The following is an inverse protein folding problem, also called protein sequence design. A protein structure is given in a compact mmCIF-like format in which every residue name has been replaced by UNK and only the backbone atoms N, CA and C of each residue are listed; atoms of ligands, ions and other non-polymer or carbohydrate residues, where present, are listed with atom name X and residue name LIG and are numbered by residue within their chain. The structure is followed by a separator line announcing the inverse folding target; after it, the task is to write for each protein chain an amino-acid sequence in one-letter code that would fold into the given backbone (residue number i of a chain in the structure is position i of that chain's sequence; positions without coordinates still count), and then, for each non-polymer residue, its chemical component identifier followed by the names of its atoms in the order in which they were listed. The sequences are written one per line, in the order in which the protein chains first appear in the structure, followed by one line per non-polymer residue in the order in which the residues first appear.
data_IF_915233730123
#
_entry.id   IF_915233730123
#
_cell.length_a   1.000
_cell.length_b   1.000
_cell.length_c   1.000
_cell.angle_alpha   90.00
_cell.angle_beta   90.00
_cell.angle_gamma   90.00
#
_symmetry.space_group_name_H-M   'P 1'
#
loop_
_entity.id
_entity.type
_entity.pdbx_description
1 polymer ?
#
# COMPACT_ATOMS: atom_id res chain seq x y z
N UNK A 1 3.04 -19.52 15.70
CA UNK A 1 4.21 -18.49 15.00
C UNK A 1 4.22 -18.53 13.64
N UNK A 2 4.43 -19.45 12.94
CA UNK A 2 4.30 -19.03 11.35
C UNK A 2 3.06 -18.67 10.52
N UNK A 3 1.75 -19.96 11.04
CA UNK A 3 0.76 -19.59 10.62
C UNK A 3 -0.19 -18.95 11.28
N UNK A 4 -0.13 -18.75 12.41
CA UNK A 4 -0.85 -17.13 13.60
C UNK A 4 -0.18 -15.90 12.79
N UNK A 5 0.74 -15.47 11.95
CA UNK A 5 0.71 -14.09 11.68
C UNK A 5 0.50 -14.32 9.77
N UNK A 6 0.12 -15.57 8.79
CA UNK A 6 -0.14 -15.71 8.14
C UNK A 6 -2.05 -15.56 8.60
N UNK A 7 -2.46 -16.31 9.23
CA UNK A 7 -3.51 -16.24 9.31
C UNK A 7 -4.30 -15.13 10.17
N UNK A 8 -3.35 -13.95 10.79
CA UNK A 8 -4.06 -12.75 11.03
C UNK A 8 -4.02 -11.72 9.75
N UNK A 9 -2.80 -11.92 9.03
CA UNK A 9 -2.57 -11.64 7.74
C UNK A 9 -3.87 -11.88 6.99
N UNK A 10 -4.23 -12.78 6.88
CA UNK A 10 -5.68 -13.10 5.78
C UNK A 10 -7.10 -12.77 6.19
N UNK A 11 -6.95 -13.08 7.50
CA UNK A 11 -8.18 -12.15 8.62
C UNK A 11 -8.05 -10.32 8.36
N UNK A 12 -7.22 -9.99 8.33
CA UNK A 12 -6.81 -8.65 8.03
C UNK A 12 -7.42 -8.21 6.92
N UNK A 13 -6.78 -8.82 5.48
CA UNK A 13 -7.67 -8.81 4.09
C UNK A 13 -8.16 -9.04 3.68
N UNK A 14 -8.99 -10.09 4.61
CA UNK A 14 -10.46 -10.36 4.30
C UNK A 14 -11.22 -9.53 5.03
N UNK A 15 -11.39 -9.07 6.31
CA UNK A 15 -12.03 -7.76 6.48
C UNK A 15 -11.64 -6.17 5.81
N UNK A 16 -10.72 -5.94 5.05
CA UNK A 16 -10.54 -4.65 4.06
C UNK A 16 -11.29 -5.68 3.16
N UNK A 17 -11.60 -6.70 1.81
CA UNK A 17 -11.96 -7.20 1.52
C UNK A 17 -13.99 -7.13 1.11
N UNK A 18 -13.80 -7.52 2.60
CA UNK A 18 -15.79 -7.63 2.90
C UNK A 18 -16.28 -6.04 3.68
N UNK A 19 -15.51 -5.24 3.68
CA UNK A 19 -15.86 -4.14 4.79
C UNK A 19 -16.11 -2.65 3.24
N UNK A 20 -16.64 -1.81 3.76
CA UNK A 20 -17.13 -0.77 3.32
C UNK A 20 -16.26 0.24 4.10
N UNK A 21 -15.24 0.62 3.19
CA UNK A 21 -14.74 2.41 3.62
C UNK A 21 -14.95 3.31 2.87
N UNK A 22 -15.56 4.48 4.09
CA UNK A 22 -16.12 6.11 3.63
C UNK A 22 -15.53 6.32 4.70
N UNK A 23 -14.19 6.72 4.06
CA UNK A 23 -13.50 8.50 4.96
C UNK A 23 -13.82 9.84 4.05
N UNK A 24 -14.74 10.49 4.59
CA UNK A 24 -14.98 11.72 3.55
C UNK A 24 -13.97 12.45 3.45
N UNK A 25 -12.70 12.56 4.60
CA UNK A 25 -11.48 13.15 4.35
C UNK A 25 -10.52 12.63 3.15
N UNK A 26 -10.46 11.17 3.30
CA UNK A 26 -9.93 10.74 2.08
C UNK A 26 -10.33 10.61 0.85
N UNK A 27 -11.47 10.90 0.86
CA UNK A 27 -12.33 11.04 -0.43
C UNK A 27 -12.03 12.50 -0.94
N UNK A 28 -12.16 13.74 -0.15
CA UNK A 28 -11.88 14.68 -0.33
C UNK A 28 -10.35 15.14 -1.44
N UNK A 29 -9.41 14.17 -0.24
CA UNK A 29 -8.23 14.73 -0.70
C UNK A 29 -7.44 13.65 -2.30
N UNK A 30 -8.11 12.94 -2.48
CA UNK A 30 -8.53 12.17 -3.58
C UNK A 30 -9.04 12.63 -4.89
N UNK A 31 -9.98 13.29 -4.67
CA UNK A 31 -10.67 14.38 -5.47
C UNK A 31 -9.58 15.86 -5.62
N UNK A 32 -9.09 16.31 -4.72
CA UNK A 32 -8.09 17.21 -4.65
C UNK A 32 -6.91 16.75 -5.56
N UNK A 33 -6.48 15.63 -5.42
CA UNK A 33 -5.05 14.81 -6.03
C UNK A 33 -5.15 15.16 -7.42
N UNK A 34 -6.90 14.30 -7.95
CA UNK A 34 -7.35 14.32 -9.23
C UNK A 34 -7.42 15.58 -10.06
N UNK A 35 -7.88 16.27 -9.30
CA UNK A 35 -7.87 18.35 -9.78
C UNK A 35 -6.23 18.47 -10.07
N UNK A 36 -5.42 18.03 -9.31
CA UNK A 36 -4.20 18.52 -9.48
C UNK A 36 -3.53 17.88 -10.70
N UNK A 37 -3.42 16.56 -10.45
CA UNK A 37 -2.40 15.62 -11.22
C UNK A 37 -3.33 16.04 -13.44
N UNK A 38 -4.96 16.48 -13.46
CA UNK A 38 -5.45 17.10 -14.36
C UNK A 38 -4.47 17.70 -14.85
N UNK A 39 -4.01 19.15 -13.85
CA UNK A 39 -3.21 20.64 -14.60
C UNK A 39 -1.35 20.20 -14.41
N UNK A 40 -1.26 19.52 -14.15
CA UNK A 40 0.42 18.10 -14.18
C UNK A 40 0.50 18.21 -15.80
N UNK A 41 1.66 18.22 -16.62
CA UNK A 41 2.27 17.77 -18.01
C UNK A 41 2.72 16.91 -17.75
N UNK A 42 2.96 16.11 -18.69
CA UNK A 42 3.88 14.99 -18.48
C UNK A 42 3.84 13.38 -17.91
N UNK A 43 4.45 12.46 -17.42
CA UNK A 43 4.64 11.35 -16.28
C UNK A 43 4.16 11.43 -15.15
N UNK A 44 2.84 11.60 -14.58
CA UNK A 44 2.33 10.97 -13.45
C UNK A 44 2.83 9.98 -12.90
N UNK A 45 3.86 9.76 -12.38
CA UNK A 45 4.47 8.74 -11.22
C UNK A 45 5.23 9.39 -9.98
N UNK A 46 4.88 9.15 -8.99
CA UNK A 46 5.28 9.90 -7.64
C UNK A 46 6.65 10.62 -7.83
N UNK A 47 7.65 9.51 -8.22
CA UNK A 47 9.04 10.32 -8.48
C UNK A 47 9.34 11.87 -9.29
N UNK A 48 8.62 12.02 -10.36
CA UNK A 48 8.38 12.58 -11.01
C UNK A 48 7.39 13.73 -10.89
N UNK A 49 6.61 13.90 -9.91
CA UNK A 49 5.65 14.61 -9.28
C UNK A 49 6.44 15.98 -8.84
N UNK A 50 5.82 17.33 -9.04
CA UNK A 50 6.10 18.04 -8.06
C UNK A 50 5.80 18.30 -6.55
N UNK A 51 6.59 18.72 -5.56
CA UNK A 51 6.74 18.74 -4.07
C UNK A 51 5.23 19.25 -3.72
N UNK A 52 4.53 20.02 -4.04
CA UNK A 52 3.44 20.04 -3.83
C UNK A 52 2.54 18.94 -4.28
N UNK A 53 2.13 18.43 -5.12
CA UNK A 53 1.51 17.07 -5.18
C UNK A 53 2.29 15.84 -4.44
N UNK A 54 2.97 16.09 -3.96
CA UNK A 54 4.06 14.63 -3.49
C UNK A 54 3.50 14.81 -1.58
N UNK A 55 3.52 15.98 -1.34
CA UNK A 55 2.70 16.55 -0.13
C UNK A 55 1.22 15.86 0.28
N UNK A 56 0.51 15.93 -0.76
CA UNK A 56 -1.22 15.72 -1.32
C UNK A 56 -0.45 14.16 -1.09
N UNK A 57 -0.17 13.35 -1.61
CA UNK A 57 0.04 12.12 -1.35
C UNK A 57 0.53 11.06 -0.69
N UNK A 58 1.17 11.79 -0.11
CA UNK A 58 1.74 11.79 1.54
C UNK A 58 0.94 12.19 2.69
N UNK A 59 0.41 12.71 2.61
CA UNK A 59 -1.43 13.21 3.15
C UNK A 59 -2.16 11.89 3.39
N UNK A 60 -2.50 11.83 1.44
CA UNK A 60 -3.68 10.73 1.90
C UNK A 60 -3.14 8.91 2.23
N UNK A 61 -1.35 9.14 2.28
CA UNK A 61 -0.99 7.86 2.87
C UNK A 61 -1.36 7.86 4.42
N UNK A 62 -0.50 9.40 4.75
CA UNK A 62 -0.77 9.05 6.37
C UNK A 62 -2.25 9.14 6.88
N UNK A 63 -3.40 9.28 6.07
CA UNK A 63 -4.64 9.27 6.25
C UNK A 63 -5.33 7.86 6.51
N UNK A 64 -4.89 7.02 5.40
CA UNK A 64 -4.42 5.52 4.81
C UNK A 64 -4.04 4.82 6.00
N UNK A 65 -2.85 5.39 6.88
CA UNK A 65 -2.47 4.65 7.75
C UNK A 65 -2.81 5.05 8.92
N UNK A 66 -4.07 5.72 9.24
CA UNK A 66 -4.87 5.89 10.29
C UNK A 66 -5.76 4.41 10.68
N UNK A 67 -6.36 3.80 9.32
CA UNK A 67 -6.90 2.67 9.39
C UNK A 67 -6.08 1.89 10.15
N UNK A 68 -7.04 1.24 11.00
CA UNK A 68 -6.39 -0.13 12.24
C UNK A 68 -5.85 -1.12 11.67
N UNK A 69 -6.97 -1.57 10.74
CA UNK A 69 -6.59 -2.89 9.63
C UNK A 69 -4.42 -2.39 8.73
N UNK A 70 -4.86 -1.05 8.55
CA UNK A 70 -3.15 -1.08 7.46
C UNK A 70 -2.56 -0.61 9.11
N UNK A 71 -2.81 -0.14 9.95
CA UNK A 71 -1.69 -0.06 10.92
C UNK A 71 -1.19 -0.99 11.63
N UNK A 72 -1.80 -2.05 11.32
CA UNK A 72 -1.77 -3.39 11.89
C UNK A 72 -1.01 -4.36 10.83
N UNK A 73 -1.51 -4.28 10.00
CA UNK A 73 -0.24 -4.55 8.86
C UNK A 73 1.21 -4.48 8.69
N UNK A 74 1.26 -2.69 9.17
CA UNK A 74 2.51 -2.09 9.13
C UNK A 74 2.96 -3.00 9.97
N UNK A 75 2.99 -2.32 11.61
CA UNK A 75 3.12 -2.92 12.63
C UNK A 75 3.75 -4.28 12.39
N UNK A 76 3.51 -5.20 11.40
CA UNK A 76 3.27 -6.89 11.72
C UNK A 76 4.44 -6.76 10.65
N UNK A 77 4.65 -6.04 9.41
CA UNK A 77 5.79 -5.90 9.01
C UNK A 77 7.14 -5.18 9.68
N UNK A 78 7.18 -4.01 10.67
CA UNK A 78 8.11 -3.65 11.39
C UNK A 78 8.55 -4.86 12.38
N UNK A 79 7.59 -5.88 12.91
CA UNK A 79 8.18 -6.69 14.01
C UNK A 79 8.75 -7.77 13.06
N UNK A 80 8.09 -8.41 11.64
CA UNK A 80 9.25 -9.07 10.83
C UNK A 80 10.39 -8.72 10.68
N UNK A 81 10.46 -7.02 10.52
CA UNK A 81 11.57 -6.73 9.66
C UNK A 81 12.53 -6.34 11.00
N UNK A 82 12.46 -6.00 12.26
CA UNK A 82 12.63 -6.41 13.20
C UNK A 82 13.73 -7.61 13.85
N UNK A 83 13.02 -8.75 13.90
CA UNK A 83 12.93 -9.98 14.18
C UNK A 83 14.62 -10.22 13.12
N UNK A 84 14.28 -9.79 11.87
CA UNK A 84 15.23 -10.08 10.98
C UNK A 84 16.89 -9.17 11.52
N UNK A 85 16.55 -7.91 11.82
CA UNK A 85 17.75 -7.26 12.53
C UNK A 85 18.14 -7.51 13.57
N UNK A 86 17.76 -8.33 14.58
CA UNK A 86 17.87 -8.65 15.63
C UNK A 86 19.08 -9.91 15.79
N UNK A 87 19.05 -10.93 14.56
CA UNK A 87 19.65 -11.85 14.26
C UNK A 87 21.03 -11.32 13.89
N UNK A 88 21.51 -10.23 13.26
CA UNK A 88 22.71 -9.52 12.56
C UNK A 88 22.76 -8.53 13.48
N UNK A 89 22.52 -7.11 13.90
CA UNK A 89 22.46 -6.17 14.46
C UNK A 89 22.48 -6.23 15.85
N UNK A 90 22.86 -5.17 16.68
CA UNK A 90 22.62 -5.16 17.93
C UNK A 90 21.35 -3.80 18.24
N UNK A 91 20.96 -3.03 17.40
CA UNK A 91 20.64 -1.88 17.79
C UNK A 91 19.39 -1.72 16.58
N UNK A 92 17.88 -1.82 16.74
CA UNK A 92 16.64 -1.74 15.74
C UNK A 92 16.72 0.03 15.62
N UNK A 93 16.54 -0.03 14.29
CA UNK A 93 16.09 1.15 13.39
C UNK A 93 14.96 1.73 14.01
N UNK A 94 14.62 2.95 14.19
CA UNK A 94 13.46 3.36 14.47
C UNK A 94 12.34 3.51 13.53
N UNK A 95 11.25 3.34 13.73
CA UNK A 95 10.13 3.20 13.52
C UNK A 95 9.57 4.33 12.69
N UNK A 96 9.94 4.24 11.06
CA UNK A 96 9.11 5.66 10.57
C UNK A 96 7.38 5.38 10.05
N UNK A 97 6.96 6.33 9.60
CA UNK A 97 5.72 6.72 9.34
C UNK A 97 5.34 5.68 7.74
N UNK A 98 4.43 5.15 7.74
CA UNK A 98 4.16 4.65 6.32
C UNK A 98 4.72 5.96 4.93
N UNK A 99 4.12 6.73 5.21
CA UNK A 99 4.68 7.67 4.32
C UNK A 99 5.81 8.19 3.95
N UNK A 100 6.60 8.34 4.84
CA UNK A 100 8.08 8.34 4.84
C UNK A 100 9.09 7.03 4.56
N UNK A 101 8.21 5.51 4.57
CA UNK A 101 9.01 4.57 4.16
C UNK A 101 9.18 4.61 2.97
N UNK A 102 10.33 4.01 2.16
CA UNK A 102 10.95 4.20 1.00
C UNK A 102 10.48 2.96 0.32
N UNK A 103 10.73 2.25 0.79
CA UNK A 103 9.83 0.76 0.93
C UNK A 103 8.62 0.38 0.39
N UNK A 104 7.73 1.49 0.50
CA UNK A 104 6.19 1.79 0.18
C UNK A 104 5.98 2.57 -0.94
N UNK A 105 6.91 3.05 -1.82
CA UNK A 105 6.93 3.84 -2.59
C UNK A 105 5.89 3.54 -3.85
N UNK A 106 5.50 2.02 -3.66
CA UNK A 106 4.47 1.15 -4.66
C UNK A 106 3.00 1.64 -4.00
N UNK A 107 2.59 1.91 -3.04
CA UNK A 107 1.90 2.37 -2.16
C UNK A 107 1.45 3.88 -2.83
N UNK A 108 2.54 4.44 -2.81
CA UNK A 108 2.13 6.28 -3.59
C UNK A 108 1.91 6.15 -5.11
N UNK A 109 2.46 5.59 -5.79
CA UNK A 109 2.48 5.43 -7.03
C UNK A 109 0.60 4.62 -7.35
N UNK A 110 0.06 4.02 -6.18
CA UNK A 110 -1.50 3.46 -6.45
C UNK A 110 -2.09 4.65 -6.49
N UNK A 111 -1.85 5.23 -5.34
CA UNK A 111 -3.43 6.25 -4.90
C UNK A 111 -2.51 7.52 -6.41
N UNK A 112 -1.62 7.36 -6.90
CA UNK A 112 -1.51 8.66 -8.11
C UNK A 112 -2.29 7.69 -9.49
N UNK A 113 -2.45 6.37 -9.51
CA UNK A 113 -3.24 5.61 -10.60
C UNK A 113 -4.43 5.72 -10.15
N UNK A 114 -5.30 5.29 -8.72
CA UNK A 114 -6.52 5.74 -8.27
C UNK A 114 -7.20 6.90 -8.52
N UNK A 115 -6.08 7.93 -8.32
CA UNK A 115 -6.67 9.80 -8.76
C UNK A 115 -6.31 9.47 -10.06
N UNK A 116 -6.00 9.13 -10.96
CA UNK A 116 -5.93 8.94 -12.57
C UNK A 116 -7.38 8.29 -13.14
N UNK A 117 -7.79 6.83 -12.36
CA UNK A 117 -9.11 6.17 -12.86
C UNK A 117 -10.27 7.11 -12.32
N UNK A 118 -10.51 8.15 -11.32
CA UNK A 118 -11.07 8.77 -10.75
C UNK A 118 -11.28 9.83 -12.05
N UNK A 119 -10.54 10.28 -12.94
CA UNK A 119 -10.52 11.41 -13.66
C UNK A 119 -11.30 10.54 -15.07
N UNK A 120 -10.76 9.24 -15.33
CA UNK A 120 -11.30 8.55 -16.57
C UNK A 120 -12.91 8.27 -16.03
N UNK A 121 -13.15 7.66 -14.93
CA UNK A 121 -14.44 7.89 -14.53
C UNK A 121 -15.69 9.03 -14.78
N UNK A 122 -15.13 10.13 -14.50
CA UNK A 122 -15.59 11.41 -14.63
C UNK A 122 -16.00 12.05 -15.90
N UNK A 123 -15.12 11.24 -16.72
CA UNK A 123 -15.34 11.77 -18.25
C UNK A 123 -16.25 11.13 -18.72
N UNK A 124 -16.48 9.69 -18.31
CA UNK A 124 -16.77 9.06 -19.01
C UNK A 124 -18.33 9.08 -19.09
N UNK A 125 -18.93 9.80 -17.56
CA UNK A 125 -20.17 10.29 -17.17
C UNK A 125 -20.51 11.69 -18.08
N UNK A 126 -19.80 12.26 -18.66
CA UNK A 126 -20.34 13.62 -19.83
C UNK A 126 -20.67 13.29 -20.47
N UNK A 127 -20.17 12.15 -21.47
CA UNK A 127 -19.71 11.62 -23.01
C UNK A 127 -21.40 11.00 -23.65
N UNK A 128 -22.28 10.81 -22.40
CA UNK A 128 -23.56 9.98 -22.86
C UNK A 128 -24.62 11.11 -22.89
N UNK A 129 -24.23 12.52 -22.81
CA UNK A 129 -25.21 13.26 -22.92
C UNK A 129 -25.56 14.00 -24.27
N UNK A 130 -25.66 12.91 -25.35
CA UNK A 130 -25.93 13.68 -26.96
C UNK A 130 -25.95 12.05 -27.88
N UNK A 131 -26.39 11.98 -27.77
CA UNK A 131 -27.35 10.96 -29.04
C UNK A 131 -28.27 9.57 -28.66
N UNK A 132 -29.63 9.63 -28.79
CA UNK A 132 -30.41 8.83 -29.21
C UNK A 132 -30.24 7.86 -30.29
N UNK A 133 -29.50 6.68 -29.83
CA UNK A 133 -30.39 5.77 -30.86
C UNK A 133 -29.38 4.12 -29.40
N UNK A 134 -31.44 3.87 -29.93
CA UNK A 134 -31.36 2.18 -29.14
C UNK A 134 -30.52 1.09 -29.26
N UNK A 135 -30.04 -0.25 -28.60
CA UNK A 135 -30.28 -1.37 -29.02
C UNK A 135 -28.61 -2.06 -28.66
N UNK A 136 -28.24 -2.68 -27.76
CA UNK A 136 -28.42 -3.88 -27.28
C UNK A 136 -27.45 -4.89 -27.81
N UNK A 137 -26.23 -5.04 -27.12
CA UNK A 137 -25.85 -6.87 -26.95
C UNK A 137 -24.60 -6.79 -26.38
N UNK A 138 -24.28 -7.31 -25.17
CA UNK A 138 -23.58 -8.06 -24.52
C UNK A 138 -22.42 -7.84 -24.05
N UNK A 139 -21.88 -7.92 -22.98
CA UNK A 139 -20.65 -8.12 -21.70
C UNK A 139 -20.91 -7.44 -20.75
N UNK A 140 -21.29 -8.32 -19.72
CA UNK A 140 -20.97 -8.49 -17.96
C UNK A 140 -20.80 -7.21 -17.33
N UNK A 141 -22.03 -7.34 -16.15
CA UNK A 141 -21.59 -7.28 -14.74
C UNK A 141 -21.37 -5.85 -14.20
N UNK A 142 -22.70 -5.66 -13.54
CA UNK A 142 -22.90 -4.55 -12.11
C UNK A 142 -22.62 -2.93 -12.36
N UNK A 143 -23.76 -2.78 -12.30
CA UNK A 143 -24.40 -1.42 -11.84
C UNK A 143 -24.10 -1.30 -10.70
N UNK A 144 -23.23 -1.41 -9.54
CA UNK A 144 -23.31 -1.32 -8.40
C UNK A 144 -21.91 -0.34 -8.27
N UNK A 145 -21.63 0.98 -8.60
CA UNK A 145 -21.46 2.03 -7.33
C UNK A 145 -19.94 2.53 -8.60
N UNK A 146 -19.94 3.32 -9.29
CA UNK A 146 -19.12 3.73 -9.77
C UNK A 146 -18.63 5.33 -8.84
N UNK A 147 -18.52 5.21 -7.76
CA UNK A 147 -18.41 6.26 -6.58
C UNK A 147 -16.90 6.39 -5.98
N UNK A 148 -16.71 7.92 -5.85
CA UNK A 148 -15.87 8.20 -5.19
C UNK A 148 -14.86 6.93 -3.95
N UNK A 149 -16.15 6.69 -3.30
CA UNK A 149 -15.90 5.58 -2.15
C UNK A 149 -15.27 4.15 -2.78
N UNK A 150 -15.49 3.74 -3.81
CA UNK A 150 -14.86 2.28 -4.32
C UNK A 150 -13.68 2.73 -4.79
N UNK A 151 -12.99 3.71 -5.55
CA UNK A 151 -11.23 3.79 -5.16
C UNK A 151 -10.70 4.25 -3.94
N UNK A 152 -11.69 4.83 -2.70
CA UNK A 152 -11.27 5.14 -1.84
C UNK A 152 -10.95 3.27 -1.24
N UNK A 153 -11.98 2.57 -1.26
CA UNK A 153 -12.28 1.06 -0.88
C UNK A 153 -10.63 0.51 -1.55
N UNK A 154 -11.08 0.43 -2.99
CA UNK A 154 -9.40 -0.03 -4.00
C UNK A 154 -8.22 0.24 -3.49
N UNK A 155 -7.92 1.62 -3.21
CA UNK A 155 -7.16 1.86 -2.32
C UNK A 155 -6.21 0.90 -1.33
N UNK A 156 -7.01 0.83 -0.33
CA UNK A 156 -7.34 0.07 0.75
C UNK A 156 -6.76 -1.42 0.35
N UNK A 157 -7.83 -1.66 -0.65
CA UNK A 157 -7.24 -3.23 -1.00
C UNK A 157 -5.80 -2.93 -1.57
N UNK A 158 -5.23 -2.51 -2.44
CA UNK A 158 -4.26 -2.51 -3.08
C UNK A 158 -2.85 -2.25 -1.42
N UNK A 159 -3.87 -1.11 -1.16
CA UNK A 159 -2.35 -0.86 0.26
C UNK A 159 -1.84 -1.96 0.75
N UNK A 160 -3.08 -3.09 1.26
CA UNK A 160 -3.39 -4.15 1.60
C UNK A 160 -2.28 -4.92 0.92
N UNK A 161 -2.49 -5.14 0.12
CA UNK A 161 -1.79 -6.63 -0.40
C UNK A 161 -0.32 -6.12 -0.88
N UNK A 162 -0.34 -4.79 -1.07
CA UNK A 162 1.36 -4.49 -1.22
C UNK A 162 2.03 -4.52 0.15
N UNK A 163 1.22 -4.37 1.56
CA UNK A 163 1.83 -4.86 2.65
C UNK A 163 2.01 -5.87 3.10
N UNK A 164 0.88 -6.79 2.27
CA UNK A 164 1.20 -8.18 2.56
C UNK A 164 2.32 -9.02 1.49
N UNK A 165 2.44 -8.49 0.55
CA UNK A 165 3.82 -9.12 -0.23
C UNK A 165 5.19 -9.01 0.44
N UNK A 166 4.89 -7.74 1.27
CA UNK A 166 6.29 -7.19 1.78
C UNK A 166 6.36 -7.76 3.33
N UNK A 167 5.60 -8.18 3.52
CA UNK A 167 5.65 -9.08 5.19
C UNK A 167 5.89 -10.18 4.54
N UNK A 168 5.77 -11.16 3.68
CA UNK A 168 6.22 -11.90 3.07
C UNK A 168 7.34 -12.48 3.52
N UNK A 169 7.77 -13.43 4.49
CA UNK A 169 9.21 -14.01 4.91
C UNK A 169 10.30 -13.13 3.93
N UNK A 170 11.21 -13.00 3.31
CA UNK A 170 13.23 -12.67 3.13
C UNK A 170 13.89 -13.76 3.09
N UNK A 171 13.24 -14.67 4.12
CA UNK A 171 13.85 -15.95 4.91
C UNK A 171 13.32 -17.38 3.69
N UNK A 172 12.94 -17.03 2.55
CA UNK A 172 12.73 -18.37 1.72
C UNK A 172 13.67 -19.71 1.57
N UNK A 173 14.93 -19.21 2.33
CA UNK A 173 16.14 -19.97 2.18
C UNK A 173 16.90 -20.35 3.33
N UNK A 174 16.04 -20.87 4.23
CA UNK A 174 16.49 -21.78 5.14
C UNK A 174 17.81 -22.18 5.55
N UNK A 175 18.30 -22.45 4.50
CA UNK A 175 19.76 -23.63 4.78
C UNK A 175 20.67 -22.76 4.27
N UNK A 176 20.64 -21.33 3.77
CA UNK A 176 21.46 -20.68 3.47
C UNK A 176 21.62 -20.03 4.81
N UNK A 177 20.59 -19.87 5.12
CA UNK A 177 21.07 -18.87 6.42
C UNK A 177 21.24 -19.22 7.30
N UNK A 178 21.19 -20.66 7.69
CA UNK A 178 21.65 -21.12 8.63
C UNK A 178 22.90 -21.27 8.63
N UNK A 179 23.86 -21.23 7.45
CA UNK A 179 25.15 -21.75 7.68
C UNK A 179 25.66 -20.32 7.74
N UNK A 180 25.19 -19.03 6.97
CA UNK A 180 25.65 -17.66 7.47
C UNK A 180 25.84 -17.28 8.91
N UNK A 181 24.23 -17.56 9.83
CA UNK A 181 24.31 -17.79 11.10
C UNK A 181 25.24 -18.59 11.81
N UNK A 182 25.45 -19.37 11.62
CA UNK A 182 26.72 -20.66 12.21
C UNK A 182 28.10 -19.47 11.67
N UNK A 183 28.60 -19.07 10.71
CA UNK A 183 29.65 -18.26 10.45
C UNK A 183 29.86 -16.82 11.18
N UNK A 184 28.71 -16.25 11.24
CA UNK A 184 28.19 -15.14 11.67
C UNK A 184 28.69 -14.90 13.63
N UNK A 185 28.22 -15.97 13.80
CA UNK A 185 28.61 -16.99 15.62
C UNK A 185 29.95 -16.93 16.20
N UNK A 186 30.46 -17.73 14.63
CA UNK A 186 31.44 -18.65 15.20
C UNK A 186 32.68 -17.38 14.97
N UNK A 187 32.33 -16.19 13.75
CA UNK A 187 33.02 -14.98 14.09
C UNK A 187 33.27 -14.24 15.08
N UNK A 188 32.02 -14.41 15.68
CA UNK A 188 31.90 -13.45 16.69
C UNK A 188 32.45 -13.46 18.17
N UNK A 189 32.36 -15.23 18.40
CA UNK A 189 32.65 -16.00 19.53
C UNK A 189 34.70 -15.47 19.22
N UNK A 190 35.21 -15.84 18.09
CA UNK A 190 36.73 -15.94 17.58
C UNK A 190 37.15 -14.40 17.79
N UNK A 191 36.35 -13.25 18.08
CA UNK A 191 36.41 -11.67 18.02
C UNK A 191 36.14 -11.30 19.23
N UNK A 192 35.95 -12.25 20.40
CA UNK A 192 36.09 -12.02 21.83
C UNK A 192 34.93 -11.02 22.32
N UNK A 193 33.62 -10.94 21.29
CA UNK A 193 32.78 -9.85 21.98
C UNK A 193 31.09 -11.22 21.76
N UNK A 194 31.86 -11.47 23.22
CA UNK A 194 30.54 -12.18 23.86
C UNK A 194 29.72 -10.62 24.35
N UNK A 195 28.33 -11.15 24.21
CA UNK A 195 27.29 -10.30 24.65
C UNK A 195 27.24 -10.43 26.49
#
# INVERSE_FOLDING_TARGET
MRSESKDVLAEIVSQINAGGYSDPHLEELLVQLARRLSRTKGKKVYGYLKADVKAIIDSIVDEIAKDNRISSLYDLWYKQRENVLRTYNSSLPERIPLSQNKEFKAIKNAIVQAAMDLMLDSQQNQDVAEDDVEITHGRSLSVAGTGIGMNALRLLQQTSQILQNEVRPVYQDRRVDRKLRRKINEKKQAQGLRQ
#
